data_IF_431737006708
#
_entry.id   IF_431737006708
#
_cell.length_a   1.000
_cell.length_b   1.000
_cell.length_c   1.000
_cell.angle_alpha   90.00
_cell.angle_beta   90.00
_cell.angle_gamma   90.00
#
_symmetry.space_group_name_H-M   'P 1'
#
loop_
_entity.id
_entity.type
_entity.pdbx_description
1 polymer ?
#
# COMPACT_ATOMS: atom_id res chain seq x y z
N UNK A 1 0.35 -19.68 0.55
CA UNK A 1 0.64 -19.15 -0.25
C UNK A 1 -0.77 -19.21 -1.03
N UNK A 2 -2.05 -20.14 -1.21
CA UNK A 2 -2.91 -20.09 -2.69
C UNK A 2 -4.07 -19.92 -1.41
N UNK A 3 -4.44 -18.50 -2.11
CA UNK A 3 -6.06 -18.04 -1.86
C UNK A 3 -6.52 -17.92 -3.34
N UNK A 4 -8.15 -18.32 -3.48
CA UNK A 4 -8.38 -18.50 -4.33
C UNK A 4 -9.22 -17.50 -4.97
N UNK A 5 -8.38 -16.56 -4.71
CA UNK A 5 -8.85 -14.95 -5.35
C UNK A 5 -8.19 -14.73 -6.43
N UNK A 6 -9.25 -14.64 -7.61
CA UNK A 6 -9.38 -14.12 -9.08
C UNK A 6 -9.07 -12.70 -9.28
N UNK A 7 -7.79 -12.27 -10.33
CA UNK A 7 -7.65 -11.27 -10.72
C UNK A 7 -7.71 -10.60 -12.35
N UNK A 8 -8.04 -10.21 -12.57
CA UNK A 8 -8.33 -9.95 -14.05
C UNK A 8 -6.91 -9.38 -14.24
N UNK A 9 -6.46 -8.52 -13.77
CA UNK A 9 -5.00 -7.88 -14.18
C UNK A 9 -3.74 -8.65 -13.27
N UNK A 10 -2.65 -8.64 -13.74
CA UNK A 10 -1.30 -9.25 -13.57
C UNK A 10 -1.14 -8.27 -12.01
N UNK A 11 -1.22 -6.83 -12.41
CA UNK A 11 -0.89 -6.29 -11.50
C UNK A 11 -1.74 -6.03 -10.08
N UNK A 12 -2.79 -6.21 -10.28
CA UNK A 12 -3.96 -6.44 -8.48
C UNK A 12 -2.84 -7.99 -8.38
N UNK A 13 -2.99 -8.87 -8.80
CA UNK A 13 -2.40 -10.41 -8.36
C UNK A 13 -1.07 -9.78 -7.82
N UNK A 14 -0.26 -9.30 -8.53
CA UNK A 14 1.04 -8.74 -7.20
C UNK A 14 0.55 -7.67 -6.40
N UNK A 15 -0.23 -7.32 -6.44
CA UNK A 15 -0.20 -6.59 -5.42
C UNK A 15 -0.85 -7.11 -4.18
N UNK A 16 -1.56 -7.93 -4.47
CA UNK A 16 -2.22 -8.98 -3.71
C UNK A 16 -1.19 -9.74 -3.27
N UNK A 17 -0.42 -10.67 -3.76
CA UNK A 17 0.87 -11.09 -3.01
C UNK A 17 1.44 -10.58 -1.90
N UNK A 18 1.51 -9.19 -1.95
CA UNK A 18 2.19 -8.38 -0.79
C UNK A 18 1.36 -8.38 0.67
N UNK A 19 0.47 -9.15 0.33
CA UNK A 19 -0.68 -9.34 2.10
C UNK A 19 -0.05 -10.58 2.20
N UNK A 20 0.42 -11.42 1.20
CA UNK A 20 0.43 -12.85 1.89
C UNK A 20 2.35 -12.82 2.61
N UNK A 21 3.14 -11.62 1.82
CA UNK A 21 4.51 -11.59 1.92
C UNK A 21 4.58 -10.47 3.02
N UNK A 22 4.17 -9.81 3.60
CA UNK A 22 3.53 -8.32 4.48
C UNK A 22 4.37 -7.68 3.89
N UNK A 23 5.30 -7.33 2.63
CA UNK A 23 5.98 -6.53 1.90
C UNK A 23 5.29 -5.54 1.99
N UNK A 24 5.38 -3.88 2.87
CA UNK A 24 4.71 -2.31 2.71
C UNK A 24 6.26 -1.74 2.38
N UNK A 25 6.46 -1.54 1.05
CA UNK A 25 7.48 -0.55 0.81
C UNK A 25 7.35 0.45 1.11
N UNK A 26 6.30 1.00 1.25
CA UNK A 26 5.71 2.54 1.06
C UNK A 26 6.12 2.82 2.36
N UNK A 27 6.73 3.79 3.27
CA UNK A 27 6.95 3.97 4.63
C UNK A 27 6.05 5.78 4.53
N UNK A 28 5.83 6.19 5.26
CA UNK A 28 5.42 7.42 6.04
C UNK A 28 6.55 8.33 6.34
N UNK A 29 7.24 9.44 6.37
CA UNK A 29 8.22 10.29 6.50
C UNK A 29 7.68 10.85 7.68
N UNK A 30 6.56 10.98 8.24
CA UNK A 30 5.71 11.72 9.20
C UNK A 30 6.04 11.15 10.59
N UNK A 31 5.13 9.85 10.04
CA UNK A 31 5.08 9.01 11.23
C UNK A 31 5.55 7.50 11.17
N UNK A 32 6.11 7.40 9.95
CA UNK A 32 6.69 5.99 10.10
C UNK A 32 5.88 4.79 9.57
N UNK A 33 4.17 4.73 9.24
CA UNK A 33 3.25 4.22 9.00
C UNK A 33 3.30 3.72 7.81
N UNK A 34 3.37 1.97 7.80
CA UNK A 34 4.19 1.02 6.02
C UNK A 34 2.52 1.09 5.68
N UNK A 35 2.58 1.62 4.28
CA UNK A 35 1.57 1.05 3.02
C UNK A 35 2.43 0.03 2.29
N UNK A 36 1.34 -1.04 1.29
CA UNK A 36 1.88 -1.98 0.28
C UNK A 36 1.81 -0.96 -0.76
N UNK A 37 0.90 -0.04 -1.31
CA UNK A 37 0.85 0.64 -2.03
C UNK A 37 0.89 2.37 -2.15
N UNK A 38 1.66 2.92 -3.40
CA UNK A 38 2.41 4.31 -3.38
C UNK A 38 0.90 4.90 -3.11
N UNK A 39 -0.36 4.98 -3.88
CA UNK A 39 -1.63 5.83 -3.94
C UNK A 39 -1.92 5.59 -2.33
N UNK A 40 -1.77 4.92 -1.48
CA UNK A 40 -2.31 4.58 -0.03
C UNK A 40 -1.50 5.51 0.75
N UNK A 41 -0.18 5.84 0.28
CA UNK A 41 0.64 6.06 1.06
C UNK A 41 0.11 7.59 0.64
N UNK A 42 0.17 8.62 -0.43
CA UNK A 42 -0.14 9.56 -0.76
C UNK A 42 -1.48 10.02 0.04
N UNK A 43 -2.34 9.54 -0.13
CA UNK A 43 -3.81 9.62 0.45
C UNK A 43 -3.69 9.93 2.06
N UNK A 44 -3.06 8.97 2.28
CA UNK A 44 -2.48 8.98 4.42
C UNK A 44 -1.86 10.37 4.13
N UNK A 45 -0.52 10.77 3.68
CA UNK A 45 0.18 11.82 3.96
C UNK A 45 -0.77 13.27 3.36
N UNK A 46 -1.73 13.21 2.41
CA UNK A 46 -2.75 14.48 2.57
C UNK A 46 -3.65 14.40 3.63
N UNK A 47 -4.19 13.39 3.87
CA UNK A 47 -5.31 13.44 5.22
C UNK A 47 -4.97 13.39 6.31
N UNK A 48 -3.91 13.33 6.93
CA UNK A 48 -3.34 12.94 8.31
C UNK A 48 -2.01 14.44 8.46
N UNK A 49 -0.89 14.77 6.86
CA UNK A 49 -0.24 15.19 6.98
C UNK A 49 0.02 16.40 6.38
N UNK A 50 -1.09 16.65 5.58
CA UNK A 50 -1.48 18.14 4.85
C UNK A 50 -1.19 19.04 5.98
N UNK A 51 -0.06 19.46 6.41
CA UNK A 51 0.05 21.19 7.28
C UNK A 51 0.36 21.82 6.05
N UNK A 52 -0.72 22.78 6.17
CA UNK A 52 -0.44 23.61 4.87
C UNK A 52 1.10 23.85 4.67
N UNK A 53 1.49 24.30 3.64
CA UNK A 53 2.56 24.88 2.60
C UNK A 53 2.16 26.35 2.77
#
# INVERSE_FOLDING_TARGET
MTCEKRFSHQHQLKMHLKVHTGERPFTCTHCGKRFSERSYLRIHQQKMHMAHV
#
